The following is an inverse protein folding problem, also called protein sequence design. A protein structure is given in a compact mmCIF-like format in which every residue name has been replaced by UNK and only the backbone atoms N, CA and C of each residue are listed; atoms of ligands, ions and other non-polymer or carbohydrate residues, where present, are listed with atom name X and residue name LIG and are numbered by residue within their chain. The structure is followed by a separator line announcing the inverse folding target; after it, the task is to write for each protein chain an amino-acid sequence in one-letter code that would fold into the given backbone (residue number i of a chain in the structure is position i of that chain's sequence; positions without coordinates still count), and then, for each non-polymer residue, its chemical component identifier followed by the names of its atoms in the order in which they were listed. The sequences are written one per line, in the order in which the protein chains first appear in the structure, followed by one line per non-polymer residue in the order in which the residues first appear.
data_IF_772435596279
#
_entry.id   IF_772435596279
#
_cell.length_a   1.000
_cell.length_b   1.000
_cell.length_c   1.000
_cell.angle_alpha   90.00
_cell.angle_beta   90.00
_cell.angle_gamma   90.00
#
_symmetry.space_group_name_H-M   'P 1'
#
loop_
_entity.id
_entity.type
_entity.pdbx_description
1 polymer ?
#
# COMPACT_ATOMS: atom_id res chain seq x y z
N UNK A 1 9.95 -22.15 -5.83
CA UNK A 1 10.02 -20.88 -5.23
C UNK A 1 8.58 -20.62 -4.81
N UNK A 2 8.19 -20.55 -3.85
CA UNK A 2 6.74 -20.12 -2.85
C UNK A 2 6.89 -18.36 -2.54
N UNK A 3 6.14 -17.96 -3.41
CA UNK A 3 5.70 -16.77 -2.91
C UNK A 3 3.86 -15.94 -2.46
N UNK A 4 4.31 -15.35 -1.57
CA UNK A 4 3.18 -15.07 -0.64
C UNK A 4 2.68 -13.77 -0.80
N UNK A 5 1.32 -13.85 -1.42
CA UNK A 5 0.79 -12.02 -1.68
C UNK A 5 -0.49 -12.25 -1.04
N UNK A 6 -1.15 -11.00 -1.24
CA UNK A 6 -2.26 -10.30 -0.77
C UNK A 6 -3.30 -9.87 -1.99
N UNK A 7 -2.60 -10.06 -3.03
CA UNK A 7 -3.33 -9.52 -4.27
C UNK A 7 -4.77 -10.45 -4.84
N UNK A 8 -5.35 -9.56 -5.04
CA UNK A 8 -6.85 -9.53 -5.45
C UNK A 8 -7.67 -9.49 -6.58
N UNK A 9 -8.30 -9.95 -7.66
CA UNK A 9 -9.32 -9.52 -8.34
C UNK A 9 -7.97 -9.06 -9.83
N UNK A 10 -8.15 -8.21 -10.21
CA UNK A 10 -7.16 -7.66 -11.41
C UNK A 10 -5.40 -7.48 -10.98
N UNK A 11 -5.25 -7.37 -9.59
CA UNK A 11 -3.93 -7.32 -9.73
C UNK A 11 -3.49 -8.85 -9.44
N UNK A 12 -4.32 -9.61 -8.74
CA UNK A 12 -4.09 -10.99 -8.68
C UNK A 12 -3.83 -12.00 -10.11
N UNK A 13 -4.81 -11.46 -10.98
CA UNK A 13 -4.94 -11.91 -12.35
C UNK A 13 -3.54 -11.74 -12.54
N UNK A 14 -2.59 -10.47 -12.94
CA UNK A 14 -1.56 -9.93 -13.73
C UNK A 14 -0.39 -10.53 -12.61
N UNK A 15 -0.54 -10.99 -11.42
CA UNK A 15 0.49 -11.42 -10.54
C UNK A 15 0.93 -12.92 -11.40
N UNK A 16 -0.38 -13.68 -11.47
CA UNK A 16 -0.35 -14.98 -12.04
C UNK A 16 -0.08 -14.96 -13.29
N UNK A 17 0.18 -13.78 -14.08
CA UNK A 17 0.55 -13.80 -15.29
C UNK A 17 2.21 -13.71 -15.38
N UNK A 18 2.26 -13.01 -14.72
CA UNK A 18 3.59 -12.77 -14.51
C UNK A 18 4.48 -14.40 -14.29
N UNK A 19 3.92 -14.61 -13.15
CA UNK A 19 4.73 -15.85 -12.64
C UNK A 19 4.23 -16.94 -13.55
N UNK A 20 3.10 -17.47 -14.76
CA UNK A 20 3.40 -18.03 -15.97
C UNK A 20 4.27 -17.41 -17.01
N UNK A 21 4.65 -16.42 -17.28
CA UNK A 21 5.33 -15.69 -18.24
C UNK A 21 7.11 -15.94 -17.36
N UNK A 22 7.56 -16.03 -15.84
CA UNK A 22 8.83 -15.96 -15.39
C UNK A 22 9.00 -17.74 -16.25
N UNK A 23 7.73 -18.56 -15.29
CA UNK A 23 7.95 -20.43 -15.79
C UNK A 23 8.30 -20.60 -16.64
N UNK A 24 7.20 -19.77 -17.96
CA UNK A 24 7.45 -20.45 -19.17
C UNK A 24 9.33 -19.90 -19.73
N UNK A 25 9.55 -19.18 -19.26
CA UNK A 25 11.37 -18.26 -19.71
C UNK A 25 12.22 -18.52 -18.94
N UNK A 26 12.78 -17.41 -17.94
CA UNK A 26 14.30 -17.30 -17.22
C UNK A 26 13.95 -18.86 -16.14
N UNK A 27 12.38 -18.91 -15.60
CA UNK A 27 12.19 -20.52 -14.37
C UNK A 27 12.88 -21.37 -15.55
N UNK A 28 12.64 -21.25 -17.15
CA UNK A 28 12.54 -22.76 -17.55
C UNK A 28 14.13 -23.06 -17.56
N UNK A 29 14.50 -21.66 -18.44
CA UNK A 29 16.46 -21.90 -18.34
C UNK A 29 16.93 -22.15 -17.33
N UNK A 30 16.67 -21.74 -15.95
CA UNK A 30 17.17 -21.77 -15.21
C UNK A 30 17.13 -22.65 -13.93
N UNK A 31 16.03 -23.70 -14.61
CA UNK A 31 15.55 -24.57 -13.28
C UNK A 31 14.61 -24.66 -12.58
N UNK A 32 13.85 -23.15 -12.47
CA UNK A 32 13.53 -22.38 -11.48
C UNK A 32 11.92 -22.34 -11.64
N UNK A 33 11.15 -23.07 -10.51
CA UNK A 33 9.60 -22.91 -10.36
C UNK A 33 8.96 -22.05 -9.63
N UNK A 34 8.72 -20.80 -10.16
CA UNK A 34 7.15 -19.86 -9.16
C UNK A 34 6.46 -20.18 -8.80
N UNK A 35 5.79 -20.27 -7.64
CA UNK A 35 4.35 -20.64 -7.00
C UNK A 35 4.04 -19.70 -6.27
N UNK A 36 2.73 -18.66 -6.65
CA UNK A 36 1.99 -17.34 -6.26
C UNK A 36 0.84 -18.32 -5.04
N UNK A 37 1.19 -17.82 -3.90
CA UNK A 37 0.01 -18.28 -3.15
C UNK A 37 -0.54 -16.61 -1.98
N UNK A 38 -2.40 -16.90 -2.77
CA UNK A 38 -3.21 -15.45 -2.05
C UNK A 38 -3.26 -16.25 -0.65
N UNK A 39 -2.53 -15.04 0.40
CA UNK A 39 -2.81 -15.23 1.88
C UNK A 39 -3.93 -14.45 2.75
N UNK A 40 -5.12 -14.10 1.67
CA UNK A 40 -6.13 -13.10 2.08
C UNK A 40 -5.72 -11.84 1.75
N UNK A 41 -5.90 -11.23 3.20
CA UNK A 41 -5.81 -9.52 3.32
C UNK A 41 -4.28 -9.42 3.42
N UNK A 42 -4.14 -8.17 3.85
CA UNK A 42 -2.45 -8.32 4.21
C UNK A 42 -2.40 -8.54 5.57
N UNK A 43 -3.10 -8.00 6.63
CA UNK A 43 -3.16 -8.67 8.18
C UNK A 43 -3.74 -10.36 7.77
N UNK A 44 -3.76 -10.72 7.13
CA UNK A 44 -3.80 -12.05 7.49
C UNK A 44 -2.91 -13.00 6.79
N UNK A 45 -1.97 -12.10 5.99
CA UNK A 45 -0.63 -12.82 5.25
C UNK A 45 0.72 -12.25 6.31
N UNK A 46 0.45 -10.98 7.23
CA UNK A 46 1.60 -11.19 8.02
C UNK A 46 1.67 -12.01 9.08
N UNK A 47 0.14 -12.06 9.58
CA UNK A 47 -0.04 -13.18 10.57
C UNK A 47 0.57 -14.54 10.32
N UNK A 48 -0.04 -15.07 8.84
CA UNK A 48 0.35 -16.69 8.73
C UNK A 48 1.96 -16.25 8.37
N UNK A 49 2.77 -15.26 8.29
CA UNK A 49 4.10 -15.56 8.34
C UNK A 49 4.60 -15.58 9.31
N UNK A 50 4.29 -14.33 10.50
CA UNK A 50 5.07 -14.81 11.55
C UNK A 50 4.37 -16.43 12.70
N UNK A 51 3.08 -16.63 12.23
CA UNK A 51 2.93 -18.39 12.75
C UNK A 51 3.96 -18.78 12.09
N UNK A 52 4.32 -19.07 10.77
CA UNK A 52 5.42 -19.89 10.49
C UNK A 52 6.57 -19.77 10.83
N UNK A 53 6.74 -18.97 11.21
CA UNK A 53 7.83 -18.00 12.31
C UNK A 53 8.10 -18.94 13.06
N UNK A 54 7.09 -18.57 13.80
CA UNK A 54 6.80 -19.21 14.97
C UNK A 54 6.40 -20.46 15.56
N UNK A 55 6.34 -21.67 14.18
CA UNK A 55 6.27 -22.92 14.54
C UNK A 55 4.94 -23.25 14.99
N UNK A 56 3.83 -22.40 14.95
CA UNK A 56 2.85 -22.75 15.55
C UNK A 56 1.66 -24.21 14.91
N UNK A 57 1.24 -24.68 15.54
CA UNK A 57 0.44 -26.16 15.68
C UNK A 57 -0.51 -25.41 13.90
N UNK A 58 -0.27 -25.91 12.92
CA UNK A 58 -1.45 -25.79 11.88
C UNK A 58 -0.77 -24.69 10.65
N UNK A 59 0.14 -24.04 11.90
CA UNK A 59 0.70 -23.01 10.46
C UNK A 59 1.45 -23.99 9.41
N UNK A 60 1.80 -23.25 8.09
CA UNK A 60 2.38 -23.62 6.76
C UNK A 60 3.64 -23.02 7.00
N UNK A 61 4.58 -23.96 5.78
CA UNK A 61 6.01 -23.68 5.94
C UNK A 61 6.17 -21.61 6.05
N UNK A 62 7.02 -21.21 5.99
CA UNK A 62 7.54 -20.09 5.78
C UNK A 62 8.09 -20.26 4.06
N UNK A 63 7.58 -19.35 3.61
CA UNK A 63 7.42 -19.20 2.20
C UNK A 63 8.82 -18.83 1.80
N UNK A 64 9.76 -18.72 0.86
CA UNK A 64 10.58 -18.39 0.14
C UNK A 64 10.71 -16.70 -0.19
N UNK A 65 9.49 -15.75 -0.44
CA UNK A 65 9.27 -14.63 -0.50
C UNK A 65 8.04 -14.18 0.17
N UNK A 66 7.68 -12.98 0.35
CA UNK A 66 6.47 -12.96 0.99
C UNK A 66 6.33 -10.87 0.54
N UNK A 67 5.08 -11.02 0.04
CA UNK A 67 4.66 -9.53 0.27
C UNK A 67 4.25 -8.45 1.26
N UNK A 68 5.34 -7.75 1.94
CA UNK A 68 4.87 -6.92 3.41
C UNK A 68 4.90 -5.51 3.18
N UNK A 69 4.47 -4.60 4.31
CA UNK A 69 5.08 -3.23 4.33
C UNK A 69 6.37 -3.15 5.32
N UNK A 70 6.82 -2.03 5.30
CA UNK A 70 8.31 -1.94 5.99
C UNK A 70 7.93 -2.05 7.74
N UNK A 71 6.98 -2.09 8.68
CA UNK A 71 6.72 -2.47 9.62
C UNK A 71 6.61 -4.05 10.23
N UNK A 72 5.84 -4.61 8.97
CA UNK A 72 6.04 -6.22 9.05
C UNK A 72 6.99 -6.79 8.83
N UNK A 73 7.54 -6.31 8.01
CA UNK A 73 9.36 -6.68 7.15
C UNK A 73 10.75 -6.46 8.11
N UNK A 74 10.10 -5.47 8.55
CA UNK A 74 10.98 -5.00 10.15
C UNK A 74 11.00 -5.76 11.20
N UNK A 75 9.74 -5.91 11.73
CA UNK A 75 9.71 -7.80 13.14
C UNK A 75 10.06 -8.68 12.50
N UNK A 76 9.75 -9.63 11.01
CA UNK A 76 10.76 -10.69 10.37
C UNK A 76 12.20 -10.51 10.80
N UNK A 77 13.04 -9.20 10.24
CA UNK A 77 14.12 -8.58 10.39
C UNK A 77 14.78 -8.98 11.91
N UNK A 78 13.78 -8.13 12.94
CA UNK A 78 14.40 -8.75 14.11
C UNK A 78 14.22 -10.12 14.55
N UNK A 79 13.54 -10.85 13.90
CA UNK A 79 13.23 -12.36 14.29
C UNK A 79 14.66 -13.39 13.42
N UNK A 80 15.25 -12.51 12.53
CA UNK A 80 16.62 -12.98 11.88
C UNK A 80 15.73 -13.73 10.49
N UNK A 81 15.34 -13.22 10.15
CA UNK A 81 14.17 -14.26 8.94
C UNK A 81 14.13 -13.41 7.73
N UNK A 82 14.65 -12.51 7.84
CA UNK A 82 15.00 -10.99 6.43
C UNK A 82 16.44 -11.58 6.04
N UNK A 83 16.57 -11.48 4.80
CA UNK A 83 17.72 -11.51 4.20
C UNK A 83 18.53 -10.42 3.73
N UNK A 84 19.22 -9.91 3.79
CA UNK A 84 19.80 -8.91 2.85
C UNK A 84 20.27 -8.90 1.65
N UNK A 85 18.88 -8.09 0.63
CA UNK A 85 19.29 -8.71 -0.81
C UNK A 85 20.69 -7.46 -1.61
N UNK A 86 21.12 -6.69 -0.53
CA UNK A 86 21.61 -5.57 -1.41
C UNK A 86 22.74 -6.80 -2.31
N UNK A 87 23.46 -8.04 -1.90
CA UNK A 87 24.61 -8.57 -2.06
C UNK A 87 24.11 -9.00 -3.72
N UNK A 88 23.24 -8.83 -3.94
CA UNK A 88 22.70 -9.55 -5.17
C UNK A 88 22.03 -8.56 -6.12
N UNK A 89 21.91 -7.57 -5.93
CA UNK A 89 22.06 -6.37 -6.88
C UNK A 89 23.21 -5.72 -7.23
N UNK A 90 23.36 -5.28 -8.15
CA UNK A 90 24.59 -4.72 -8.76
C UNK A 90 23.79 -2.91 -8.60
N UNK A 91 24.82 -1.97 -8.40
CA UNK A 91 24.61 -0.24 -8.09
C UNK A 91 23.75 0.47 -9.19
N UNK A 92 24.08 -0.14 -10.66
CA UNK A 92 23.51 0.01 -11.86
C UNK A 92 22.13 -0.55 -11.69
N UNK A 93 21.40 -1.69 -11.13
CA UNK A 93 20.32 -2.09 -11.27
C UNK A 93 19.65 -1.27 -10.15
N UNK A 94 19.48 -0.67 -9.02
CA UNK A 94 19.39 -0.47 -7.66
C UNK A 94 19.19 1.05 -8.59
N UNK A 95 20.07 1.76 -9.37
CA UNK A 95 19.97 2.91 -9.49
C UNK A 95 18.69 3.42 -10.72
N UNK A 96 18.15 2.23 -11.01
CA UNK A 96 16.45 2.31 -12.16
C UNK A 96 15.65 2.62 -11.25
N UNK A 97 15.86 2.70 -9.31
CA UNK A 97 14.43 2.42 -9.11
C UNK A 97 14.83 3.94 -8.12
N UNK A 98 13.84 4.40 -7.65
CA UNK A 98 13.66 5.67 -6.49
C UNK A 98 14.50 5.32 -5.61
N UNK A 99 15.75 6.18 -5.57
CA UNK A 99 16.18 6.45 -4.27
C UNK A 99 15.32 6.26 -3.11
N UNK A 100 14.59 6.97 -2.61
CA UNK A 100 13.46 6.73 -1.33
C UNK A 100 13.02 5.43 -1.22
N UNK A 101 12.54 5.11 -2.48
CA UNK A 101 12.11 3.80 -1.82
C UNK A 101 12.82 2.50 -1.72
N UNK A 102 14.05 2.60 -2.25
CA UNK A 102 15.22 1.43 -2.18
C UNK A 102 15.96 2.25 -0.48
N UNK A 103 16.46 3.05 -0.32
CA UNK A 103 16.39 3.56 1.54
C UNK A 103 15.27 2.84 2.63
N UNK A 104 14.21 3.12 2.32
CA UNK A 104 13.00 2.29 3.15
C UNK A 104 13.00 0.63 3.54
N UNK A 105 13.89 0.28 2.50
CA UNK A 105 14.54 -1.19 2.63
C UNK A 105 15.56 -1.21 3.80
N UNK A 106 16.00 -0.49 4.23
CA UNK A 106 16.79 -0.14 5.48
C UNK A 106 16.63 0.24 6.72
N UNK A 107 16.62 -1.08 7.54
CA UNK A 107 16.01 -0.88 8.66
C UNK A 107 16.70 -0.84 10.20
N UNK A 108 18.52 -1.12 9.53
CA UNK A 108 19.30 -0.72 10.86
C UNK A 108 20.02 -0.19 11.13
N UNK A 109 20.37 0.79 9.66
CA UNK A 109 21.07 2.21 9.53
C UNK A 109 22.39 1.17 9.15
N UNK A 110 22.69 0.26 8.76
CA UNK A 110 23.12 -0.63 8.00
C UNK A 110 23.07 -0.44 6.79
N UNK A 111 24.66 -0.17 5.80
CA UNK A 111 23.74 -0.45 4.43
C UNK A 111 23.39 -2.33 3.79
N UNK A 112 22.52 -2.25 4.31
CA UNK A 112 21.50 -3.45 4.21
C UNK A 112 20.29 -2.71 2.76
N UNK A 113 19.70 -4.13 2.58
CA UNK A 113 18.39 -4.20 1.39
C UNK A 113 17.17 -4.96 1.79
N UNK A 114 16.27 -5.06 3.14
CA UNK A 114 15.56 -6.02 3.90
C UNK A 114 14.33 -6.22 2.65
N UNK A 115 13.90 -5.19 2.54
CA UNK A 115 12.40 -5.19 1.67
C UNK A 115 13.03 -4.55 0.41
N UNK A 116 12.22 -5.09 -1.06
CA UNK A 116 12.79 -4.14 -2.71
C UNK A 116 11.41 -3.81 -2.79
N UNK A 117 11.34 -2.72 -3.57
CA UNK A 117 9.67 -1.89 -3.81
C UNK A 117 9.28 -2.82 -5.03
N UNK A 118 8.21 -3.08 -4.77
CA UNK A 118 7.91 -4.08 -6.17
C UNK A 118 6.47 -3.05 -6.66
N UNK A 119 5.92 -2.37 -5.33
CA UNK A 119 4.59 -1.53 -5.73
C UNK A 119 4.86 -0.18 -4.34
N UNK A 120 4.59 0.97 -5.11
CA UNK A 120 4.10 1.79 -4.33
C UNK A 120 3.00 2.44 -4.25
N UNK A 121 2.01 2.79 -3.35
CA UNK A 121 0.33 3.45 -3.70
C UNK A 121 0.80 5.20 -2.53
N UNK A 122 -0.16 5.42 -3.04
CA UNK A 122 -0.62 6.87 -2.60
C UNK A 122 -2.00 7.19 -2.19
N UNK A 123 -1.94 8.23 -1.30
CA UNK A 123 -3.59 8.62 -1.05
C UNK A 123 -3.72 9.75 -2.04
N UNK A 124 -4.77 10.15 -2.62
CA UNK A 124 -5.24 10.61 -3.50
C UNK A 124 -7.01 11.47 -3.15
N UNK A 125 -6.67 12.61 -2.68
CA UNK A 125 -8.07 13.34 -2.61
C UNK A 125 -8.77 13.42 -4.26
N UNK A 126 -9.61 12.92 -4.15
CA UNK A 126 -10.16 12.81 -5.97
C UNK A 126 -11.63 13.76 -5.56
N UNK A 127 -11.62 14.96 -6.11
CA UNK A 127 -12.51 16.19 -5.97
C UNK A 127 -13.41 16.08 -7.49
N UNK A 128 -14.99 15.56 -6.97
CA UNK A 128 -16.06 15.88 -7.84
C UNK A 128 -16.03 17.58 -8.70
N UNK A 129 -15.45 17.55 -9.42
CA UNK A 129 -15.26 18.74 -10.11
C UNK A 129 -16.77 19.43 -10.35
N UNK A 130 -17.67 19.29 -10.90
CA UNK A 130 -19.20 19.58 -11.48
C UNK A 130 -19.45 20.33 -10.32
N UNK A 131 -19.66 19.42 -8.75
CA UNK A 131 -19.81 20.12 -7.65
C UNK A 131 -18.97 20.78 -6.85
N UNK A 132 -18.34 20.97 -7.30
CA UNK A 132 -17.06 21.84 -6.57
C UNK A 132 -17.26 23.22 -6.93
N UNK A 133 -17.53 23.13 -8.62
CA UNK A 133 -17.61 24.38 -9.16
C UNK A 133 -18.68 25.12 -9.03
N UNK A 134 -19.64 24.27 -8.60
CA UNK A 134 -20.65 24.92 -7.81
C UNK A 134 -20.93 25.74 -6.17
N UNK A 135 -19.85 24.62 -5.38
CA UNK A 135 -20.18 24.85 -4.75
C UNK A 135 -18.68 26.17 -3.98
N UNK A 136 -17.60 25.93 -4.51
CA UNK A 136 -16.85 26.93 -4.84
C UNK A 136 -17.17 28.36 -4.89
N UNK A 137 -17.87 28.34 -6.35
CA UNK A 137 -18.52 29.72 -6.70
C UNK A 137 -19.86 30.55 -6.06
N UNK A 138 -20.17 29.58 -5.14
CA UNK A 138 -21.29 29.91 -3.66
C UNK A 138 -20.54 30.39 -3.18
N UNK A 139 -19.79 30.18 -2.16
CA UNK A 139 -19.15 29.93 -0.79
C UNK A 139 -17.87 30.80 -0.80
N UNK A 140 -17.06 31.08 -2.13
CA UNK A 140 -15.74 31.61 -2.54
C UNK A 140 -14.56 30.84 -1.98
N UNK A 141 -14.62 29.66 -1.89
CA UNK A 141 -13.59 28.51 -1.03
C UNK A 141 -12.93 28.24 -3.37
N UNK A 142 -11.33 28.29 -2.51
CA UNK A 142 -10.33 27.69 -3.76
C UNK A 142 -10.02 26.15 -3.22
N UNK A 143 -9.63 25.85 -4.46
CA UNK A 143 -8.52 24.32 -4.44
C UNK A 143 -7.15 24.29 -3.49
N UNK A 144 -6.90 25.44 -2.82
CA UNK A 144 -5.36 25.70 -2.31
C UNK A 144 -6.23 25.18 -1.07
N UNK A 145 -6.75 25.56 -0.23
CA UNK A 145 -7.44 25.31 0.97
C UNK A 145 -7.69 24.02 0.80
N UNK A 146 -8.01 23.01 -0.02
CA UNK A 146 -7.58 21.51 0.36
C UNK A 146 -5.94 21.00 0.37
N UNK A 147 -5.35 21.92 0.32
CA UNK A 147 -3.78 21.26 0.19
C UNK A 147 -3.64 20.81 1.90
N UNK A 148 -4.39 21.13 2.84
CA UNK A 148 -4.01 20.93 4.43
C UNK A 148 -4.86 20.24 5.15
N UNK A 149 -5.24 19.48 5.90
CA UNK A 149 -5.92 18.69 6.63
C UNK A 149 -6.98 20.25 7.36
N UNK A 150 -6.66 20.75 7.49
CA UNK A 150 -7.04 22.13 8.50
C UNK A 150 -7.90 22.61 7.11
N UNK A 151 -7.34 22.95 6.33
CA UNK A 151 -8.32 23.61 5.07
C UNK A 151 -9.31 22.49 4.70
N UNK A 152 -9.31 21.39 4.66
CA UNK A 152 -10.24 20.32 3.95
C UNK A 152 -11.36 20.27 5.35
N UNK A 153 -10.87 20.72 6.42
CA UNK A 153 -11.50 20.77 7.73
C UNK A 153 -12.07 21.96 7.85
N UNK A 154 -11.90 22.57 7.42
CA UNK A 154 -12.86 24.02 7.11
C UNK A 154 -13.46 24.06 6.01
N UNK A 155 -13.28 23.83 4.84
CA UNK A 155 -13.82 23.34 3.58
C UNK A 155 -15.33 22.53 4.30
N UNK A 156 -14.52 21.73 4.90
CA UNK A 156 -15.94 20.77 4.88
C UNK A 156 -17.56 21.13 5.80
N UNK A 157 -16.87 21.93 6.67
CA UNK A 157 -17.79 22.52 7.76
C UNK A 157 -18.44 23.50 6.52
N UNK A 158 -17.83 24.53 5.81
CA UNK A 158 -18.45 25.42 4.94
C UNK A 158 -19.19 24.41 3.44
N UNK A 159 -19.04 23.35 3.28
CA UNK A 159 -19.70 22.92 2.61
C UNK A 159 -20.96 22.20 3.10
N UNK A 160 -20.86 21.72 4.75
CA UNK A 160 -22.31 21.05 5.46
C UNK A 160 -23.06 22.33 5.45
N UNK A 161 -22.75 23.62 5.70
CA UNK A 161 -23.51 24.67 5.81
C UNK A 161 -24.03 25.20 4.76
N UNK A 162 -23.28 24.91 3.56
CA UNK A 162 -24.31 25.77 2.23
C UNK A 162 -24.82 24.36 1.58
N UNK A 163 -24.73 22.83 1.92
CA UNK A 163 -25.52 21.80 1.31
C UNK A 163 -27.20 22.39 2.32
N UNK A 164 -27.07 22.30 3.76
CA UNK A 164 -27.77 22.40 4.70
C UNK A 164 -28.52 23.91 3.96
N UNK A 165 -28.47 24.47 3.82
CA UNK A 165 -29.04 25.96 3.16
C UNK A 165 -29.67 25.77 1.99
N UNK A 166 -29.48 24.59 1.26
CA UNK A 166 -29.98 24.30 -0.19
C UNK A 166 -31.78 23.83 0.15
N UNK A 167 -31.36 23.62 1.35
CA UNK A 167 -33.23 22.49 1.74
C UNK A 167 -33.84 23.14 3.24
N UNK A 168 -35.34 23.01 3.42
CA UNK A 168 -35.98 23.60 3.92
C UNK A 168 -35.79 22.83 5.74
N UNK A 169 -34.91 21.84 5.33
CA UNK A 169 -35.01 20.78 6.57
C UNK A 169 -33.40 21.05 7.23
N UNK A 170 -33.47 21.72 8.14
CA UNK A 170 -32.33 21.89 9.35
C UNK A 170 -31.48 20.49 9.42
N UNK A 171 -30.25 21.28 9.74
CA UNK A 171 -28.68 20.07 9.95
C UNK A 171 -28.61 18.45 8.55
N UNK A 172 -29.55 18.79 7.71
CA UNK A 172 -29.27 17.79 6.86
C UNK A 172 -27.75 18.05 5.64
N UNK A 173 -27.32 19.28 6.04
CA UNK A 173 -26.07 19.25 5.28
C UNK A 173 -25.04 17.93 4.89
N UNK A 174 -24.34 17.98 4.17
CA UNK A 174 -23.21 16.61 3.10
C UNK A 174 -22.51 16.72 3.99
N UNK A 175 -21.63 15.54 3.94
CA UNK A 175 -20.55 15.06 4.04
C UNK A 175 -19.76 15.46 2.99
N UNK A 176 -18.55 16.14 2.58
CA UNK A 176 -17.46 16.91 2.04
C UNK A 176 -16.86 16.02 1.56
N UNK A 177 -16.69 15.28 1.97
CA UNK A 177 -15.38 13.75 1.86
C UNK A 177 -15.68 12.64 2.62
N UNK A 178 -15.49 11.28 1.96
CA UNK A 178 -15.31 10.18 2.83
C UNK A 178 -13.60 9.25 2.27
N UNK A 179 -13.35 8.81 3.65
CA UNK A 179 -11.63 8.10 3.68
C UNK A 179 -12.19 6.76 3.74
N UNK A 180 -11.69 5.82 3.19
CA UNK A 180 -11.86 3.94 3.03
C UNK A 180 -11.50 3.74 4.41
N UNK A 181 -10.45 3.74 5.29
CA UNK A 181 -10.43 3.36 6.39
C UNK A 181 -9.73 4.58 7.83
N UNK A 182 -9.87 4.07 8.51
CA UNK A 182 -10.04 4.66 9.98
C UNK A 182 -8.28 4.76 10.53
N UNK A 183 -7.51 3.71 10.02
CA UNK A 183 -6.05 3.75 9.90
C UNK A 183 -4.98 4.22 9.13
N UNK A 184 -5.67 5.04 7.96
CA UNK A 184 -5.37 5.57 6.54
C UNK A 184 -5.14 7.10 7.19
N UNK A 185 -6.15 7.05 8.10
CA UNK A 185 -6.32 8.59 8.58
C UNK A 185 -5.44 8.78 10.16
N UNK A 186 -5.13 7.64 10.32
CA UNK A 186 -4.07 7.91 11.48
C UNK A 186 -3.09 8.10 10.79
N UNK A 187 -2.46 7.67 9.99
CA UNK A 187 -1.03 7.83 8.88
C UNK A 187 -1.13 9.27 7.81
N UNK A 188 -1.70 9.85 8.63
CA UNK A 188 -1.56 11.35 7.52
C UNK A 188 -1.42 12.44 8.21
#
# INVERSE_FOLDING_TARGET
IEVWHYYNGAQQDEFNRLVREFNKTVGKEKGIVVEGSGQGTISELEANVLDAIQGKAGADQMPNMFAAYGDAAYEVDQLGYAVDLKPYFTEEELSKYVEGYITEGNFSGEDSLKIFPVAKSVELLMLNKTDWEKFSSSVGVTTEELSTIEGITETAKKYYEWTDSLTEEQNDGKAFFGRDAFANYMLA
#
